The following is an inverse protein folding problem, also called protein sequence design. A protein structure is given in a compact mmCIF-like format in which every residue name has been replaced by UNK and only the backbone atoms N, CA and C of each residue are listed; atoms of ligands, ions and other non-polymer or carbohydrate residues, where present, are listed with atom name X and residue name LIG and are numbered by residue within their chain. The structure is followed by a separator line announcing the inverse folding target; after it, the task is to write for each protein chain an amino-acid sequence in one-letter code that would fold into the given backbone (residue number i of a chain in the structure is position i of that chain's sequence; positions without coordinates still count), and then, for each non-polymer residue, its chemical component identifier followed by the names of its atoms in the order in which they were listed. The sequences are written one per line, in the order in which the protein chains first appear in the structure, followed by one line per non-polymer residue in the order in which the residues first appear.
data_IF_579863340326
#
_entry.id   IF_579863340326
#
_cell.length_a   1.000
_cell.length_b   1.000
_cell.length_c   1.000
_cell.angle_alpha   90.00
_cell.angle_beta   90.00
_cell.angle_gamma   90.00
#
_symmetry.space_group_name_H-M   'P 1'
#
loop_
_entity.id
_entity.type
_entity.pdbx_description
1 polymer ?
#
# COMPACT_ATOMS: atom_id res chain seq x y z
N UNK A 1 -13.45 -4.21 8.48
CA UNK A 1 -13.46 -4.03 6.66
C UNK A 1 -13.72 -2.75 6.35
N UNK A 2 -13.04 -2.23 5.83
CA UNK A 2 -12.88 -1.15 4.83
C UNK A 2 -12.93 -0.75 3.41
N UNK A 3 -13.59 0.47 3.21
CA UNK A 3 -13.52 0.45 1.79
C UNK A 3 -12.79 1.89 1.14
N UNK A 4 -12.01 1.62 0.18
CA UNK A 4 -11.44 2.99 -0.57
C UNK A 4 -11.71 3.02 -2.06
N UNK A 5 -12.00 4.06 -3.00
CA UNK A 5 -11.44 4.50 -3.97
C UNK A 5 -10.82 4.88 -4.53
N UNK A 6 -10.50 3.65 -5.96
CA UNK A 6 -9.18 3.86 -6.07
C UNK A 6 -9.21 4.21 -7.66
N UNK A 7 -8.89 5.29 -8.12
CA UNK A 7 -9.42 6.23 -9.73
C UNK A 7 -10.86 5.64 -9.82
N UNK A 8 -11.82 5.73 -8.72
CA UNK A 8 -13.31 5.29 -9.16
C UNK A 8 -13.74 4.24 -9.06
N UNK A 9 -13.11 3.02 -8.62
CA UNK A 9 -13.19 1.90 -8.55
C UNK A 9 -13.14 1.35 -6.96
N UNK A 10 -14.21 0.56 -6.68
CA UNK A 10 -14.43 0.19 -4.95
C UNK A 10 -12.94 -0.78 -4.99
N UNK A 11 -12.27 -0.35 -3.79
CA UNK A 11 -10.95 -1.57 -3.66
C UNK A 11 -11.45 -1.83 -1.62
N UNK A 12 -11.39 -2.90 -1.09
CA UNK A 12 -11.92 -3.10 0.01
C UNK A 12 -10.56 -3.85 0.90
N UNK A 13 -10.20 -3.23 1.83
CA UNK A 13 -8.81 -3.47 2.87
C UNK A 13 -9.22 -4.26 4.38
N UNK A 14 -8.68 -5.85 3.98
CA UNK A 14 -8.88 -6.78 5.04
C UNK A 14 -7.56 -6.87 5.80
N UNK A 15 -7.43 -7.15 7.01
CA UNK A 15 -6.68 -7.53 8.23
C UNK A 15 -6.97 -9.06 7.98
N UNK A 16 -5.52 -9.88 7.94
CA UNK A 16 -5.80 -11.26 8.08
C UNK A 16 -4.02 -11.95 9.02
N UNK A 17 -4.46 -12.86 9.74
CA UNK A 17 -3.01 -13.62 10.37
C UNK A 17 -2.66 -13.91 9.40
N UNK A 18 -1.28 -13.89 8.99
CA UNK A 18 -0.38 -14.69 7.72
C UNK A 18 -0.92 -16.47 7.76
N UNK A 19 -1.07 -17.25 8.84
CA UNK A 19 -1.21 -18.18 8.90
C UNK A 19 -2.90 -18.59 7.79
N UNK A 20 -3.61 -17.74 7.57
CA UNK A 20 -5.17 -17.90 7.38
C UNK A 20 -4.67 -17.36 5.69
N UNK A 21 -3.80 -16.91 5.21
CA UNK A 21 -3.92 -16.38 4.20
C UNK A 21 -2.27 -16.68 3.40
N UNK A 22 -2.25 -17.64 2.51
CA UNK A 22 -0.81 -18.36 2.24
C UNK A 22 -0.14 -16.66 1.23
N UNK A 23 -0.87 -16.10 0.56
CA UNK A 23 -0.58 -15.03 -0.35
C UNK A 23 0.72 -13.99 0.51
N UNK A 24 0.03 -14.05 1.90
CA UNK A 24 0.81 -13.15 2.50
C UNK A 24 2.17 -13.36 3.28
N UNK A 25 2.00 -14.76 3.21
CA UNK A 25 3.92 -15.03 3.12
C UNK A 25 4.96 -14.60 3.74
N UNK A 26 5.09 -13.74 3.58
CA UNK A 26 6.52 -13.38 4.95
C UNK A 26 6.21 -11.43 4.20
N UNK A 27 5.48 -10.96 3.41
CA UNK A 27 5.06 -9.80 3.38
C UNK A 27 3.64 -9.36 4.32
N UNK A 28 4.17 -8.11 4.37
CA UNK A 28 3.64 -7.17 5.52
C UNK A 28 1.90 -6.64 4.74
N UNK A 29 2.00 -7.07 3.41
CA UNK A 29 0.74 -6.53 3.14
C UNK A 29 0.83 -7.25 0.82
N UNK A 30 -0.37 -6.77 0.22
CA UNK A 30 -0.58 -7.32 -1.00
C UNK A 30 -1.49 -6.39 -1.54
N UNK A 31 -1.66 -5.81 -2.21
CA UNK A 31 -2.95 -5.90 -3.43
C UNK A 31 -3.43 -7.24 -4.29
N UNK A 32 -4.62 -7.41 -4.43
CA UNK A 32 -5.10 -8.34 -5.33
C UNK A 32 -6.24 -7.88 -6.12
N UNK A 33 -5.25 -7.52 -7.21
CA UNK A 33 -6.15 -6.81 -8.55
C UNK A 33 -7.33 -7.58 -8.96
N UNK A 34 -7.29 -8.67 -8.58
CA UNK A 34 -8.31 -10.09 -9.48
C UNK A 34 -9.85 -9.63 -8.65
N UNK A 35 -9.45 -9.01 -7.57
CA UNK A 35 -10.91 -8.94 -6.82
C UNK A 35 -11.18 -7.76 -6.03
N UNK A 36 -9.67 -6.98 -6.02
CA UNK A 36 -9.83 -5.54 -5.94
C UNK A 36 -9.56 -5.35 -4.21
N UNK A 37 -8.68 -6.09 -3.80
CA UNK A 37 -8.97 -6.32 -2.19
C UNK A 37 -7.37 -6.16 -1.87
N UNK A 38 -7.15 -5.21 -1.02
CA UNK A 38 -6.18 -5.29 -0.40
C UNK A 38 -5.73 -5.67 0.96
N UNK A 39 -4.93 -6.81 1.32
CA UNK A 39 -4.66 -7.56 2.31
C UNK A 39 -3.75 -7.48 3.21
N UNK A 40 -3.81 -7.37 4.74
CA UNK A 40 -2.93 -6.71 5.41
C UNK A 40 -2.32 -7.54 6.41
N UNK A 41 -1.25 -7.74 6.68
CA UNK A 41 -0.69 -9.00 8.38
C UNK A 41 -1.19 -8.42 9.11
N UNK A 42 -2.11 -8.97 10.19
CA UNK A 42 -2.40 -8.73 11.60
C UNK A 42 -1.27 -8.91 12.19
N UNK A 43 -0.63 -10.18 12.57
CA UNK A 43 0.22 -10.85 13.11
C UNK A 43 1.90 -10.78 13.07
N UNK A 44 2.40 -9.84 12.23
CA UNK A 44 3.76 -9.16 12.15
C UNK A 44 4.17 -8.71 13.69
N UNK A 45 5.26 -9.05 14.01
CA UNK A 45 5.18 -8.55 15.32
C UNK A 45 5.95 -7.30 15.24
N UNK A 46 6.54 -6.47 16.86
CA UNK A 46 7.12 -5.15 16.67
C UNK A 46 8.31 -5.30 16.37
N UNK A 47 8.91 -6.49 15.84
CA UNK A 47 10.31 -6.70 16.05
C UNK A 47 10.81 -5.62 14.73
N UNK A 48 12.04 -4.48 15.63
CA UNK A 48 12.35 -3.51 14.55
C UNK A 48 11.96 -1.82 14.81
N UNK A 49 10.49 -2.32 15.17
CA UNK A 49 9.93 -0.83 15.48
C UNK A 49 9.03 -0.26 16.87
N UNK A 50 9.32 0.63 17.22
CA UNK A 50 9.32 1.28 18.40
C UNK A 50 7.75 1.98 17.92
N UNK A 51 7.24 2.57 16.80
CA UNK A 51 5.82 2.80 16.84
C UNK A 51 5.62 2.00 15.66
N UNK A 52 4.57 1.11 15.98
CA UNK A 52 4.38 -0.02 15.36
C UNK A 52 3.30 0.23 14.69
N UNK A 53 2.50 0.83 14.87
CA UNK A 53 0.88 1.71 14.65
C UNK A 53 1.28 1.97 13.78
N UNK A 54 2.39 3.32 13.51
CA UNK A 54 2.56 4.27 12.23
C UNK A 54 3.50 3.26 11.43
N UNK A 55 4.32 2.22 11.57
CA UNK A 55 4.72 1.47 10.32
C UNK A 55 3.15 0.55 9.91
N UNK A 56 2.40 -0.25 10.64
CA UNK A 56 1.46 -0.39 10.16
C UNK A 56 0.63 0.81 9.19
N UNK A 57 0.17 1.87 9.92
CA UNK A 57 -0.18 3.01 8.76
C UNK A 57 0.79 2.99 7.63
N UNK A 58 2.20 3.02 7.46
CA UNK A 58 2.81 3.01 6.58
C UNK A 58 2.52 1.85 5.53
N UNK A 59 2.18 1.05 5.63
CA UNK A 59 2.23 -0.30 5.40
C UNK A 59 0.64 -0.46 4.36
N UNK A 60 -0.48 -0.15 5.18
CA UNK A 60 -1.61 0.24 4.22
C UNK A 60 -1.49 1.22 3.19
N UNK A 61 -0.96 2.29 3.73
CA UNK A 61 -0.52 3.67 2.09
C UNK A 61 0.48 3.13 1.34
N UNK A 62 0.65 1.66 1.37
CA UNK A 62 1.86 1.02 0.72
C UNK A 62 0.85 0.62 -0.19
N UNK A 63 0.07 -0.05 0.29
CA UNK A 63 -0.79 -1.04 -0.81
C UNK A 63 -1.76 -0.75 -1.88
N UNK A 64 -1.96 0.74 -1.12
CA UNK A 64 -2.98 1.71 -1.48
C UNK A 64 -2.49 2.69 -2.84
N UNK A 65 -1.07 2.69 -2.59
CA UNK A 65 -0.24 3.41 -3.90
C UNK A 65 -0.09 1.94 -4.88
N UNK A 66 0.04 0.45 -5.08
CA UNK A 66 -0.19 -0.49 -5.25
C UNK A 66 -1.58 -0.36 -6.22
N UNK A 67 -2.35 -0.30 -5.42
CA UNK A 67 -3.92 -0.20 -6.19
C UNK A 67 -4.30 0.63 -7.03
N UNK A 68 -3.57 2.23 -7.08
CA UNK A 68 -3.36 3.16 -7.54
C UNK A 68 -2.91 3.11 -8.92
N UNK A 69 -1.36 2.11 -8.75
CA UNK A 69 -0.78 2.18 -10.14
C UNK A 69 -1.71 0.50 -11.06
N UNK A 70 -2.17 -0.07 -10.54
CA UNK A 70 -2.66 -0.83 -10.83
C UNK A 70 -4.39 -0.44 -11.59
N UNK A 71 -4.87 0.11 -11.08
CA UNK A 71 -5.69 0.85 -11.79
C UNK A 71 -5.62 2.08 -13.03
N UNK A 72 -4.54 2.25 -12.96
CA UNK A 72 -3.45 3.11 -13.47
C UNK A 72 -3.13 2.89 -14.87
N UNK A 73 -3.37 0.98 -14.79
CA UNK A 73 -2.79 0.54 -15.75
C UNK A 73 -0.78 -0.02 -16.13
N UNK A 74 -0.58 0.69 -14.72
CA UNK A 74 1.24 0.65 -14.51
C UNK A 74 1.99 -0.44 -13.64
N UNK A 75 0.55 -1.76 -13.66
CA UNK A 75 0.66 -2.83 -13.36
C UNK A 75 2.42 -4.10 -13.58
N UNK A 76 2.13 -5.16 -13.97
CA UNK A 76 2.94 -5.88 -14.41
C UNK A 76 3.98 -5.41 -16.01
N UNK A 77 2.62 -4.53 -16.01
CA UNK A 77 3.69 -4.17 -17.86
C UNK A 77 4.44 -2.74 -17.47
N UNK A 78 4.71 -2.08 -16.49
CA UNK A 78 4.92 -1.16 -15.93
C UNK A 78 7.04 -1.71 -15.71
N UNK A 79 7.76 -1.31 -16.81
CA UNK A 79 9.44 -1.32 -16.95
C UNK A 79 10.17 -0.42 -16.13
N UNK A 80 10.70 -0.37 -14.89
CA UNK A 80 11.96 -0.03 -14.73
C UNK A 80 13.45 -0.63 -15.36
N UNK A 81 14.48 0.52 -14.45
CA UNK A 81 15.73 0.24 -15.55
C UNK A 81 16.08 -1.06 -16.04
N UNK A 82 16.08 -2.15 -14.89
CA UNK A 82 16.10 -3.42 -15.64
C UNK A 82 14.97 -3.95 -15.14
N UNK A 83 13.87 -3.96 -14.70
CA UNK A 83 13.09 -5.17 -13.96
C UNK A 83 11.14 -4.72 -14.31
N UNK A 84 10.31 -5.55 -14.73
CA UNK A 84 9.23 -5.65 -14.20
C UNK A 84 8.48 -5.57 -13.91
N UNK A 85 7.40 -4.46 -12.76
CA UNK A 85 6.74 -3.89 -11.68
C UNK A 85 6.63 -3.08 -11.10
N UNK A 86 6.37 -2.74 -9.80
CA UNK A 86 6.14 -1.42 -9.19
C UNK A 86 7.68 -0.82 -8.52
N UNK A 87 8.08 0.32 -8.75
CA UNK A 87 9.37 0.63 -8.00
C UNK A 87 9.19 0.70 -6.44
N UNK A 88 9.24 -0.23 -5.94
CA UNK A 88 9.12 -0.31 -4.33
C UNK A 88 9.65 1.01 -3.52
N UNK A 89 11.17 1.58 -3.75
CA UNK A 89 11.82 2.53 -3.15
C UNK A 89 10.58 3.39 -3.34
N UNK A 90 9.88 3.79 -4.14
CA UNK A 90 9.21 5.31 -4.62
C UNK A 90 7.65 4.70 -3.98
N UNK A 91 7.14 3.74 -3.93
CA UNK A 91 5.76 3.17 -3.78
C UNK A 91 5.98 3.79 -1.66
N UNK A 92 7.20 3.02 -1.26
CA UNK A 92 7.70 3.53 0.01
C UNK A 92 8.00 4.79 0.32
N UNK A 93 8.30 5.50 -0.51
CA UNK A 93 8.93 7.00 -0.31
C UNK A 93 7.43 8.14 -0.30
N UNK A 94 6.81 7.41 -1.29
CA UNK A 94 5.13 8.57 -1.21
C UNK A 94 4.34 8.16 0.04
N UNK A 95 4.66 6.54 0.22
CA UNK A 95 3.61 6.21 1.56
C UNK A 95 4.34 6.54 2.56
N UNK A 96 5.38 6.62 3.00
CA UNK A 96 5.73 7.36 4.12
C UNK A 96 6.02 9.03 4.31
N UNK A 97 5.84 9.85 3.00
CA UNK A 97 6.47 11.05 3.16
C UNK A 97 4.79 11.94 2.76
N UNK A 98 4.01 10.82 2.19
CA UNK A 98 2.29 11.77 1.45
C UNK A 98 2.20 12.20 3.04
N UNK A 99 1.68 11.80 4.32
CA UNK A 99 1.12 12.98 5.16
C UNK A 99 1.61 14.08 5.14
N UNK A 100 3.16 14.05 4.98
CA UNK A 100 3.96 15.38 5.07
C UNK A 100 3.63 16.24 3.66
N UNK A 101 3.87 15.39 2.68
CA UNK A 101 3.53 16.45 1.34
C UNK A 101 1.85 16.84 1.21
N UNK A 102 0.70 16.28 1.80
CA UNK A 102 0.02 16.40 1.77
C UNK A 102 -0.56 18.09 3.00
N UNK A 103 0.03 18.09 4.14
CA UNK A 103 0.40 18.88 4.77
C UNK A 103 1.14 19.97 4.66
N UNK A 104 2.17 19.95 3.50
CA UNK A 104 2.60 20.87 2.68
C UNK A 104 1.79 21.78 1.55
N UNK A 105 0.96 21.06 0.44
CA UNK A 105 0.13 21.59 -0.04
C UNK A 105 -1.07 22.10 0.69
N UNK A 106 -1.50 21.64 1.54
CA UNK A 106 -2.76 22.58 2.51
C UNK A 106 -2.07 23.69 2.83
N UNK A 107 -0.70 23.65 3.48
CA UNK A 107 -0.27 25.44 4.19
C UNK A 107 0.01 26.20 2.93
N UNK A 108 0.14 25.79 1.41
CA UNK A 108 0.23 26.31 0.48
C UNK A 108 -0.89 26.61 -0.13
N UNK A 109 -2.50 25.93 0.03
CA UNK A 109 -3.36 26.26 -0.47
C UNK A 109 -3.59 26.07 -1.69
N UNK A 110 -2.85 25.05 -2.02
CA UNK A 110 -3.06 23.79 -3.39
C UNK A 110 -3.26 22.90 -3.09
N UNK A 111 -4.27 22.39 -1.99
CA UNK A 111 -4.85 20.95 -2.28
C UNK A 111 -6.15 21.05 -2.80
#
# INVERSE_FOLDING_TARGET
MMTVHILGEEWKIKFRKAEKDPLLGERDGYADRSIRTIFIAKDRGTSGFHDYDEYKRSVVRHEILHAFLIESGLDNNWKHADEFGHDETMVDWVAIQFPKLQKAFEEAGVM
#
